data_IF_153266037368
#
_entry.id   IF_153266037368
#
_cell.length_a   1.000
_cell.length_b   1.000
_cell.length_c   1.000
_cell.angle_alpha   90.00
_cell.angle_beta   90.00
_cell.angle_gamma   90.00
#
_symmetry.space_group_name_H-M   'P 1'
#
loop_
_entity.id
_entity.type
_entity.pdbx_description
1 polymer ?
#
# COMPACT_ATOMS: atom_id res chain seq x y z
N UNK A 1 1.71 5.10 20.68
CA UNK A 1 1.50 4.45 18.82
C UNK A 1 3.23 3.56 18.97
N UNK A 2 3.20 2.75 18.27
CA UNK A 2 4.50 1.83 18.55
C UNK A 2 4.59 1.58 16.52
N UNK A 3 6.13 1.78 16.02
CA UNK A 3 5.94 1.34 14.98
C UNK A 3 7.11 0.24 14.55
N UNK A 4 7.04 -0.31 13.76
CA UNK A 4 8.00 -1.17 13.46
C UNK A 4 9.25 -1.17 13.23
N UNK A 5 9.99 -1.72 13.74
CA UNK A 5 11.76 -1.24 13.38
C UNK A 5 12.15 -1.64 11.39
N UNK A 6 11.59 -2.82 11.36
CA UNK A 6 11.32 -3.21 9.67
C UNK A 6 10.37 -2.00 8.26
N UNK A 7 9.46 -1.73 9.20
CA UNK A 7 8.66 -0.91 8.17
C UNK A 7 9.53 0.14 7.24
N UNK A 8 9.37 0.05 5.93
CA UNK A 8 10.29 0.63 5.47
C UNK A 8 10.19 2.02 5.05
N UNK A 9 10.71 3.33 4.62
CA UNK A 9 10.48 4.97 4.87
C UNK A 9 10.23 4.77 3.28
N UNK A 10 9.58 5.53 2.90
CA UNK A 10 9.48 5.73 1.42
C UNK A 10 9.96 7.36 1.43
N UNK A 11 11.13 7.30 0.72
CA UNK A 11 12.42 8.79 0.44
C UNK A 11 11.76 9.89 -0.66
N UNK A 12 11.81 11.06 -0.24
CA UNK A 12 11.64 11.73 -1.37
C UNK A 12 12.45 11.05 -2.97
N UNK A 13 12.91 11.04 -3.02
CA UNK A 13 13.08 10.32 -4.55
C UNK A 13 12.65 9.31 -4.92
N UNK A 14 11.64 8.39 -4.16
CA UNK A 14 11.05 7.26 -4.27
C UNK A 14 9.73 8.11 -5.18
N UNK A 15 9.49 9.09 -4.88
CA UNK A 15 8.14 9.94 -5.29
C UNK A 15 8.83 10.05 -6.84
N UNK A 16 9.94 10.91 -7.29
CA UNK A 16 10.38 11.17 -7.97
C UNK A 16 10.59 10.06 -9.20
N UNK A 17 11.01 8.74 -8.68
CA UNK A 17 11.06 7.60 -9.33
C UNK A 17 9.54 7.21 -9.60
N UNK A 18 8.48 7.10 -9.31
CA UNK A 18 7.39 6.51 -9.17
C UNK A 18 6.83 7.46 -10.24
N UNK A 19 6.79 9.17 -10.33
CA UNK A 19 6.47 9.59 -11.75
C UNK A 19 7.31 9.58 -12.68
N UNK A 20 8.81 9.29 -12.66
CA UNK A 20 9.13 9.19 -14.15
C UNK A 20 9.32 7.48 -14.72
N UNK A 21 9.25 6.70 -13.70
CA UNK A 21 8.61 5.18 -14.21
C UNK A 21 7.25 5.25 -15.08
N UNK A 22 5.90 6.15 -14.27
CA UNK A 22 4.90 6.55 -14.71
C UNK A 22 4.88 7.44 -16.16
N UNK A 23 5.81 8.44 -15.98
CA UNK A 23 6.16 9.39 -17.72
C UNK A 23 6.63 8.34 -18.49
N UNK A 24 7.29 7.22 -18.28
CA UNK A 24 8.43 6.61 -19.44
C UNK A 24 7.12 5.53 -19.67
N UNK A 25 6.63 5.24 -19.23
CA UNK A 25 5.08 4.31 -20.10
C UNK A 25 3.86 5.03 -20.65
N UNK A 26 4.41 6.29 -20.69
CA UNK A 26 3.26 6.94 -21.53
C UNK A 26 1.90 6.06 -21.91
N UNK A 27 1.21 5.65 -23.13
CA UNK A 27 -0.19 5.46 -22.71
C UNK A 27 -0.19 4.31 -22.08
N UNK A 28 0.49 3.56 -21.85
CA UNK A 28 0.56 2.06 -20.64
C UNK A 28 0.30 2.75 -19.30
N UNK A 29 0.24 3.63 -18.95
CA UNK A 29 0.29 3.84 -17.52
C UNK A 29 -0.84 3.28 -16.35
N UNK A 30 0.10 2.56 -15.61
CA UNK A 30 -0.77 2.19 -14.19
C UNK A 30 -1.61 3.25 -13.46
N UNK A 31 -1.50 4.30 -13.46
CA UNK A 31 -2.05 5.41 -12.65
C UNK A 31 -1.90 5.29 -11.36
N UNK A 32 -0.67 5.22 -10.51
CA UNK A 32 -0.25 5.28 -9.52
C UNK A 32 -0.67 6.07 -8.77
N UNK A 33 -0.54 6.23 -7.58
CA UNK A 33 -0.48 7.07 -6.71
C UNK A 33 0.16 8.70 -6.66
N UNK A 34 1.45 8.16 -7.16
CA UNK A 34 2.47 8.75 -6.92
C UNK A 34 3.33 9.09 -5.91
N UNK A 35 2.99 8.43 -4.77
CA UNK A 35 3.50 8.57 -3.67
C UNK A 35 4.56 7.43 -3.34
N UNK A 36 5.20 6.94 -4.21
CA UNK A 36 6.72 6.11 -4.49
C UNK A 36 6.19 5.02 -3.76
N UNK A 37 5.44 4.33 -3.77
CA UNK A 37 5.18 3.19 -3.13
C UNK A 37 5.92 1.82 -3.86
N UNK A 38 5.71 1.56 -5.10
CA UNK A 38 6.18 0.74 -6.03
C UNK A 38 7.70 1.08 -6.23
N UNK A 39 8.26 2.20 -6.15
CA UNK A 39 9.92 2.32 -6.04
C UNK A 39 10.30 2.08 -4.49
N UNK A 40 9.80 2.18 -3.35
CA UNK A 40 10.00 1.62 -2.23
C UNK A 40 9.96 0.33 -2.09
N UNK A 41 8.96 -0.89 -2.49
CA UNK A 41 8.88 -1.97 -2.73
C UNK A 41 10.05 -3.05 -3.36
N UNK A 42 10.23 -1.81 -4.62
CA UNK A 42 11.84 -2.32 -5.23
C UNK A 42 13.20 -2.38 -4.79
N UNK A 43 13.39 -1.42 -3.92
CA UNK A 43 13.95 -1.52 -2.94
C UNK A 43 14.48 -2.00 -2.16
N UNK A 44 12.68 -2.76 -1.01
CA UNK A 44 12.69 -3.03 -0.08
C UNK A 44 13.09 -4.73 -0.84
N UNK A 45 12.66 -5.34 -2.00
CA UNK A 45 13.21 -6.67 -2.84
C UNK A 45 14.68 -6.94 -2.93
N UNK A 46 15.00 -5.49 -3.47
CA UNK A 46 16.24 -5.30 -3.65
C UNK A 46 17.43 -5.39 -2.45
N UNK A 47 16.93 -5.21 -1.38
CA UNK A 47 17.66 -5.05 -0.03
C UNK A 47 18.56 -3.85 0.20
N UNK A 48 18.08 -2.89 -0.73
CA UNK A 48 18.45 -1.44 -0.67
C UNK A 48 17.57 -0.26 -0.06
N UNK A 49 16.47 -0.96 0.32
CA UNK A 49 15.52 -0.10 1.16
C UNK A 49 15.88 0.65 2.63
N UNK A 50 15.66 1.99 2.57
CA UNK A 50 15.72 2.49 4.38
C UNK A 50 14.59 1.93 5.43
N UNK A 51 14.91 1.52 6.18
CA UNK A 51 13.57 1.17 7.69
C UNK A 51 13.93 1.86 8.64
N UNK A 52 12.57 2.29 9.08
CA UNK A 52 12.32 2.95 10.48
C UNK A 52 13.25 2.63 11.33
N UNK A 53 14.00 1.46 11.58
CA UNK A 53 15.22 0.70 12.38
C UNK A 53 16.25 1.85 12.17
N UNK A 54 16.62 2.19 10.50
CA UNK A 54 18.08 3.16 10.34
C UNK A 54 17.77 4.75 11.27
N UNK A 55 16.57 4.83 11.45
CA UNK A 55 16.40 6.32 12.27
C UNK A 55 17.25 6.64 13.78
N UNK A 56 17.14 5.09 14.03
CA UNK A 56 17.80 4.78 15.52
C UNK A 56 19.61 4.86 15.25
N UNK A 57 20.03 4.79 13.78
CA UNK A 57 21.56 4.77 13.66
C UNK A 57 22.58 5.58 13.41
N UNK A 58 23.40 5.77 14.10
CA UNK A 58 24.70 7.03 13.92
C UNK A 58 24.90 7.89 12.77
N UNK A 59 24.76 6.20 11.40
CA UNK A 59 25.25 6.90 10.17
C UNK A 59 23.66 6.90 9.13
N UNK A 60 22.44 7.25 9.75
CA UNK A 60 21.38 7.17 9.78
C UNK A 60 21.21 8.49 8.38
N UNK A 61 22.05 9.67 8.27
CA UNK A 61 22.48 10.25 7.16
C UNK A 61 23.61 9.80 6.04
N UNK A 62 24.25 9.19 6.66
CA UNK A 62 25.17 8.22 5.80
C UNK A 62 24.26 7.19 4.15
N UNK A 63 23.49 6.50 4.91
CA UNK A 63 22.41 5.79 4.40
C UNK A 63 21.77 6.78 4.00
N UNK A 64 21.15 7.66 3.81
CA UNK A 64 19.84 8.21 3.21
C UNK A 64 20.92 8.76 2.13
N UNK A 65 22.05 9.40 2.50
CA UNK A 65 23.07 9.74 1.13
C UNK A 65 22.81 8.56 0.03
N UNK A 66 23.27 7.86 0.33
CA UNK A 66 23.70 6.67 -0.28
C UNK A 66 22.62 5.96 -0.90
N UNK A 67 21.46 6.02 -0.26
CA UNK A 67 20.00 5.48 -0.93
C UNK A 67 19.49 6.93 -2.12
N UNK A 68 19.63 7.85 -1.48
CA UNK A 68 19.57 9.00 -2.60
C UNK A 68 20.30 9.00 -3.96
N UNK A 69 21.62 8.85 -3.85
CA UNK A 69 22.49 9.13 -4.94
C UNK A 69 22.50 7.55 -5.66
N UNK A 70 21.56 6.54 -5.12
CA UNK A 70 21.39 5.48 -6.33
C UNK A 70 20.26 5.81 -6.59
N UNK A 71 19.25 6.45 -6.51
CA UNK A 71 17.64 7.09 -7.05
C UNK A 71 18.44 8.10 -8.16
N UNK A 72 19.37 8.74 -8.02
CA UNK A 72 19.42 10.30 -9.04
C UNK A 72 20.39 9.27 -9.73
N UNK A 73 21.09 8.36 -9.95
CA UNK A 73 21.56 7.37 -11.32
C UNK A 73 20.76 7.19 -11.92
N UNK A 74 19.76 6.86 -11.19
CA UNK A 74 18.11 6.12 -11.94
C UNK A 74 18.19 6.71 -12.88
N UNK A 75 17.19 7.96 -12.33
CA UNK A 75 16.41 9.64 -12.47
C UNK A 75 17.28 10.36 -13.72
N UNK A 76 18.31 10.09 -13.72
CA UNK A 76 19.72 10.57 -14.71
C UNK A 76 19.25 10.00 -15.83
N UNK A 77 19.33 8.55 -16.07
CA UNK A 77 18.65 7.46 -16.84
C UNK A 77 18.08 7.14 -17.71
N UNK A 78 16.76 7.78 -16.73
CA UNK A 78 15.27 8.32 -17.52
C UNK A 78 15.41 9.65 -18.12
N UNK A 79 16.48 10.20 -17.99
CA UNK A 79 16.23 12.08 -18.19
C UNK A 79 15.63 12.38 -18.07
N UNK A 80 14.76 12.40 -16.22
CA UNK A 80 13.92 13.08 -15.83
C UNK A 80 14.12 14.10 -14.66
N UNK A 81 13.98 15.48 -15.45
CA UNK A 81 14.05 16.50 -14.22
C UNK A 81 13.38 16.40 -13.52
N UNK A 82 14.02 16.95 -12.28
CA UNK A 82 13.09 16.70 -10.53
C UNK A 82 13.72 17.91 -9.69
N UNK A 83 12.74 18.75 -8.87
CA UNK A 83 13.31 19.13 -7.90
C UNK A 83 12.68 18.48 -6.85
N UNK A 84 13.71 18.39 -5.88
CA UNK A 84 13.05 17.48 -4.19
C UNK A 84 13.49 18.28 -2.94
N UNK A 85 14.08 19.66 -3.01
CA UNK A 85 14.88 20.39 -2.57
C UNK A 85 13.75 20.80 -0.74
N UNK A 86 12.25 20.83 -1.45
CA UNK A 86 10.92 21.26 -0.67
C UNK A 86 10.68 20.04 0.59
N UNK A 87 10.61 19.17 -0.47
CA UNK A 87 9.74 17.47 0.02
C UNK A 87 11.39 17.13 0.76
N UNK A 88 12.64 17.23 0.65
CA UNK A 88 13.13 16.03 0.88
C UNK A 88 13.74 16.72 2.79
N UNK A 89 13.40 18.53 2.73
CA UNK A 89 13.23 19.85 4.15
C UNK A 89 12.07 18.77 4.71
N UNK A 90 11.08 18.45 4.37
CA UNK A 90 9.68 18.41 4.83
C UNK A 90 9.82 16.81 5.47
N UNK A 91 10.60 16.21 4.45
CA UNK A 91 11.11 14.78 4.97
C UNK A 91 11.46 14.67 6.61
N UNK A 92 12.59 15.42 6.39
CA UNK A 92 13.61 15.55 7.60
C UNK A 92 12.77 15.89 8.76
N UNK A 93 11.87 16.75 8.60
CA UNK A 93 10.85 17.38 9.85
C UNK A 93 10.04 15.93 9.98
N UNK A 94 9.20 15.24 9.28
CA UNK A 94 9.04 14.41 9.32
C UNK A 94 9.53 13.25 9.95
N UNK A 95 10.54 12.82 10.02
CA UNK A 95 11.74 11.98 10.07
C UNK A 95 11.77 12.52 12.02
N UNK A 96 12.35 14.19 12.41
CA UNK A 96 12.48 13.97 13.81
C UNK A 96 11.23 13.86 14.08
N UNK A 97 10.18 14.37 13.72
CA UNK A 97 8.86 13.79 14.10
C UNK A 97 8.31 11.87 14.72
N UNK A 98 8.99 11.23 13.90
CA UNK A 98 8.70 10.00 13.64
C UNK A 98 9.75 9.24 14.96
N UNK A 99 10.46 9.96 15.46
CA UNK A 99 11.51 9.71 16.08
C UNK A 99 10.82 9.63 17.68
N UNK A 100 10.28 10.38 18.18
CA UNK A 100 9.17 10.79 18.80
C UNK A 100 8.23 9.32 19.48
N UNK A 101 8.06 8.38 18.47
CA UNK A 101 7.02 7.36 18.33
C UNK A 101 7.95 6.14 19.21
N UNK A 102 7.58 5.40 20.09
CA UNK A 102 7.48 4.07 20.00
C UNK A 102 8.43 2.85 18.88
N UNK A 103 9.51 3.02 18.43
CA UNK A 103 10.12 1.92 17.45
C UNK A 103 10.83 0.75 18.19
N UNK A 104 9.75 -0.26 17.53
CA UNK A 104 10.27 -1.45 18.33
C UNK A 104 10.47 -2.96 17.29
N UNK A 105 10.70 -3.52 18.00
CA UNK A 105 10.65 -4.92 16.75
C UNK A 105 9.45 -5.51 17.06
N UNK A 106 8.45 -5.15 16.04
CA UNK A 106 7.16 -5.74 15.98
C UNK A 106 6.48 -7.06 16.33
N UNK A 107 7.90 -8.35 15.98
CA UNK A 107 6.94 -9.38 15.42
C UNK A 107 7.18 -9.97 16.96
N UNK A 108 8.42 -9.56 18.02
CA UNK A 108 8.32 -10.14 19.15
C UNK A 108 7.29 -9.53 20.62
N UNK A 109 6.95 -7.87 19.90
CA UNK A 109 5.49 -7.57 20.27
C UNK A 109 4.09 -8.32 20.36
N UNK A 110 4.39 -8.78 18.54
CA UNK A 110 3.10 -9.47 18.92
C UNK A 110 2.85 -10.50 19.34
N UNK A 111 3.87 -11.41 18.84
CA UNK A 111 3.66 -12.62 19.62
C UNK A 111 4.04 -12.91 20.99
N UNK A 112 4.82 -12.09 21.83
CA UNK A 112 4.16 -11.30 22.85
C UNK A 112 2.74 -11.42 23.46
N UNK A 113 2.17 -10.32 22.99
CA UNK A 113 0.63 -10.70 23.00
C UNK A 113 -0.18 -11.30 22.91
N UNK A 114 0.11 -12.06 21.76
CA UNK A 114 -0.45 -13.45 21.62
C UNK A 114 -0.41 -14.87 22.31
N UNK A 115 1.14 -14.78 23.13
CA UNK A 115 1.52 -15.81 23.87
C UNK A 115 0.55 -15.60 25.69
N UNK A 116 0.35 -13.89 26.25
CA UNK A 116 -0.73 -13.99 26.76
C UNK A 116 -1.74 -13.95 26.80
N UNK A 117 -2.35 -14.88 25.57
CA UNK A 117 -3.74 -14.53 25.13
C UNK A 117 -4.28 -13.20 25.25
N UNK A 118 -4.06 -12.18 24.40
CA UNK A 118 -4.16 -10.41 24.07
C UNK A 118 -4.97 -11.56 22.89
N UNK A 119 -6.09 -10.62 22.33
CA UNK A 119 -6.49 -10.40 21.24
C UNK A 119 -5.24 -9.37 20.39
N UNK A 120 -5.50 -9.44 19.23
CA UNK A 120 -5.01 -8.94 18.01
C UNK A 120 -6.01 -8.77 16.66
N UNK A 121 -6.13 -7.57 16.59
CA UNK A 121 -6.78 -7.15 15.32
C UNK A 121 -6.00 -6.83 14.57
N UNK A 122 -5.78 -7.29 13.18
CA UNK A 122 -4.71 -6.98 12.38
C UNK A 122 -5.50 -6.81 11.03
N UNK A 123 -5.55 -5.23 10.79
CA UNK A 123 -5.71 -4.54 9.53
C UNK A 123 -4.99 -4.65 8.27
N UNK A 124 -5.23 -5.22 7.15
CA UNK A 124 -4.58 -4.71 5.72
C UNK A 124 -4.87 -3.49 5.28
N UNK A 125 -4.46 -3.03 4.05
CA UNK A 125 -4.86 -2.04 3.34
C UNK A 125 -5.04 -2.54 1.97
N UNK A 126 -5.44 -1.49 0.95
CA UNK A 126 -6.30 -1.61 -0.45
C UNK A 126 -7.59 -3.04 -0.43
N UNK A 127 -7.04 -4.17 -0.85
CA UNK A 127 -8.05 -5.16 -1.34
C UNK A 127 -7.47 -6.38 -2.33
N UNK A 128 -8.34 -7.76 -1.60
CA UNK A 128 -7.25 -8.53 -2.78
C UNK A 128 -7.23 -8.25 -3.99
N UNK A 129 -7.81 -8.01 -5.20
CA UNK A 129 -7.53 -7.56 -6.47
C UNK A 129 -6.45 -6.73 -6.98
N UNK A 130 -6.26 -6.10 -5.72
CA UNK A 130 -4.94 -5.07 -5.46
C UNK A 130 -3.42 -5.77 -5.10
N UNK A 131 -3.64 -6.68 -5.06
CA UNK A 131 -2.56 -7.99 -4.22
C UNK A 131 -1.56 -8.03 -5.62
N UNK A 132 -0.36 -7.85 -5.47
CA UNK A 132 0.71 -8.12 -6.49
C UNK A 132 0.51 -9.42 -7.06
N UNK A 133 0.24 -10.70 -6.04
CA UNK A 133 0.77 -11.97 -6.73
C UNK A 133 -0.93 -12.86 -7.13
N UNK A 134 -1.86 -11.94 -6.31
CA UNK A 134 -3.48 -12.55 -6.51
C UNK A 134 -4.40 -11.82 -6.87
N UNK A 135 -4.05 -10.28 -7.47
CA UNK A 135 -4.69 -9.27 -8.13
C UNK A 135 -4.92 -9.49 -9.16
N UNK A 136 -5.21 -8.49 -10.48
CA UNK A 136 -5.79 -7.73 -11.71
C UNK A 136 -4.21 -7.79 -12.20
N UNK A 137 -3.09 -8.02 -12.33
CA UNK A 137 -2.15 -7.60 -12.65
C UNK A 137 -1.85 -7.53 -13.98
N UNK A 138 -1.13 -6.24 -14.59
CA UNK A 138 -0.43 -5.78 -13.40
C UNK A 138 -1.05 -4.55 -12.90
N UNK A 139 -2.25 -3.99 -13.00
CA UNK A 139 -3.00 -2.81 -12.41
C UNK A 139 -3.33 -3.43 -10.85
N UNK A 140 -2.25 -3.29 -10.19
CA UNK A 140 -2.37 -4.17 -8.39
C UNK A 140 -1.29 -2.88 -7.95
N UNK A 141 -1.51 -3.07 -6.58
CA UNK A 141 -0.21 -2.54 -5.72
C UNK A 141 1.14 -3.29 -5.60
N UNK A 142 2.05 -2.84 -5.33
CA UNK A 142 3.00 -3.57 -4.83
C UNK A 142 3.62 -4.47 -3.50
N UNK A 143 2.06 -4.61 -2.85
CA UNK A 143 2.19 -5.38 -1.90
C UNK A 143 1.52 -6.65 -1.66
N UNK A 144 1.63 -7.19 -0.86
CA UNK A 144 0.74 -8.58 -0.87
C UNK A 144 -0.54 -8.28 0.47
N UNK A 145 -1.82 -8.04 -0.56
CA UNK A 145 -2.71 -7.44 0.06
C UNK A 145 -3.70 -8.18 0.70
N UNK A 146 -3.59 -9.76 0.38
CA UNK A 146 -4.29 -10.64 1.15
C UNK A 146 -3.97 -11.17 2.48
N UNK A 147 -4.71 -11.77 3.06
CA UNK A 147 -4.40 -12.17 5.00
C UNK A 147 -3.37 -13.02 5.01
N UNK A 148 -2.53 -13.50 4.21
CA UNK A 148 -1.14 -13.84 3.97
C UNK A 148 0.03 -13.04 4.55
N UNK A 149 -0.35 -11.78 3.64
CA UNK A 149 0.35 -10.61 4.28
C UNK A 149 0.47 -9.79 5.75
N UNK A 150 -0.20 -10.71 6.81
CA UNK A 150 -0.39 -10.43 8.09
C UNK A 150 0.87 -11.05 8.48
N UNK A 151 1.07 -12.37 8.00
CA UNK A 151 2.15 -13.62 8.74
C UNK A 151 3.18 -13.11 8.35
N UNK A 152 3.68 -12.19 7.18
CA UNK A 152 5.04 -11.14 6.75
C UNK A 152 5.34 -9.80 7.36
N UNK A 153 3.75 -9.25 7.65
CA UNK A 153 3.85 -8.04 7.75
C UNK A 153 4.59 -7.87 9.43
N UNK A 154 3.44 -8.42 9.97
CA UNK A 154 3.79 -8.91 11.93
C UNK A 154 4.95 -9.87 12.25
N UNK A 155 5.30 -10.44 11.61
CA UNK A 155 6.18 -11.71 12.08
C UNK A 155 5.18 -12.29 12.64
N UNK A 156 4.37 -13.01 12.07
CA UNK A 156 3.25 -14.04 12.98
C UNK A 156 3.17 -15.55 12.15
N UNK A 157 3.21 -16.34 12.71
CA UNK A 157 2.99 -17.98 11.97
C UNK A 157 1.35 -17.99 11.40
N UNK A 158 1.25 -18.57 10.39
CA UNK A 158 0.30 -18.54 9.56
C UNK A 158 -0.93 -19.66 11.00
N UNK A 159 -0.60 -20.48 11.38
CA UNK A 159 -1.32 -21.58 12.19
C UNK A 159 -1.58 -20.53 13.73
N UNK A 160 -1.32 -18.90 13.63
CA UNK A 160 -2.11 -18.61 14.20
C UNK A 160 -2.71 -17.33 14.21
N UNK A 161 -3.52 -17.15 13.07
CA UNK A 161 -4.54 -16.79 12.13
C UNK A 161 -5.79 -16.91 12.85
N UNK A 162 -6.42 -16.26 13.39
CA UNK A 162 -7.88 -16.90 13.73
C UNK A 162 -9.01 -16.68 12.56
N UNK A 163 -9.64 -15.94 13.37
CA UNK A 163 -10.89 -15.72 12.14
C UNK A 163 -10.45 -14.39 11.41
N UNK A 164 -10.75 -14.59 10.28
CA UNK A 164 -10.62 -13.61 8.94
C UNK A 164 -12.13 -12.77 8.63
N UNK A 165 -11.73 -11.42 8.77
CA UNK A 165 -13.19 -10.55 8.35
C UNK A 165 -13.35 -10.01 7.43
N UNK A 166 -13.65 -10.62 6.24
CA UNK A 166 -14.03 -10.04 4.14
C UNK A 166 -15.01 -9.20 4.68
N UNK A 167 -14.45 -7.51 4.98
CA UNK A 167 -15.06 -6.67 4.00
C UNK A 167 -15.69 -6.03 2.75
N UNK A 168 -17.02 -6.23 2.34
CA UNK A 168 -17.03 -5.73 1.10
C UNK A 168 -18.30 -5.00 0.97
N UNK A 169 -18.32 -3.95 -0.25
CA UNK A 169 -19.62 -3.41 -0.96
C UNK A 169 -20.27 -4.06 -0.82
N UNK A 170 -22.08 -3.25 -1.26
CA UNK A 170 -22.98 -3.96 -1.83
C UNK A 170 -22.60 -3.58 -3.55
N UNK A 171 -21.58 -3.06 -3.58
CA UNK A 171 -21.42 -2.83 -5.26
C UNK A 171 -19.98 -2.60 -5.22
N UNK A 172 -19.47 -2.63 -6.96
CA UNK A 172 -17.84 -2.56 -6.72
C UNK A 172 -17.63 -1.15 -7.53
N UNK A 173 -16.24 -0.92 -6.48
CA UNK A 173 -15.42 0.67 -7.01
C UNK A 173 -13.88 0.17 -7.63
N UNK A 174 -13.60 0.98 -8.44
CA UNK A 174 -12.37 0.97 -9.20
C UNK A 174 -11.77 2.10 -9.23
N UNK A 175 -10.66 2.60 -9.03
CA UNK A 175 -9.85 3.64 -9.09
C UNK A 175 -8.85 3.09 -10.33
N UNK A 176 -8.70 3.72 -11.56
CA UNK A 176 -7.67 3.71 -12.15
C UNK A 176 -7.95 2.76 -13.08
N UNK A 177 -6.94 1.67 -14.13
CA UNK A 177 -7.05 1.15 -15.07
C UNK A 177 -7.60 0.02 -14.92
N UNK A 178 -7.49 -1.35 -16.08
CA UNK A 178 -7.72 -2.09 -15.63
C UNK A 178 -9.22 -3.02 -15.61
N UNK A 179 -9.22 -4.40 -15.26
CA UNK A 179 -10.58 -4.91 -15.53
C UNK A 179 -11.80 -4.71 -14.57
N UNK A 180 -12.92 -4.20 -15.11
CA UNK A 180 -13.98 -4.19 -14.15
C UNK A 180 -15.15 -4.62 -15.24
N UNK A 181 -15.51 -6.05 -15.12
CA UNK A 181 -16.59 -6.72 -16.01
C UNK A 181 -18.12 -6.32 -15.66
N UNK A 182 -18.30 -5.78 -14.48
CA UNK A 182 -19.71 -5.03 -14.07
C UNK A 182 -19.87 -3.29 -13.61
N UNK A 183 -18.84 -3.30 -14.61
CA UNK A 183 -19.08 -1.34 -14.71
C UNK A 183 -19.81 -0.95 -15.28
N UNK A 184 -20.47 -0.25 -14.81
CA UNK A 184 -21.70 0.70 -15.59
C UNK A 184 -21.47 1.79 -15.65
N UNK A 185 -21.82 1.86 -16.81
CA UNK A 185 -21.11 3.31 -18.27
C UNK A 185 -22.93 4.07 -18.61
N UNK A 186 -23.91 4.01 -17.71
CA UNK A 186 -25.14 4.61 -17.85
C UNK A 186 -25.30 5.51 -16.18
N UNK A 187 -26.61 6.07 -15.99
CA UNK A 187 -26.91 7.05 -15.08
C UNK A 187 -26.94 6.67 -13.54
N UNK A 188 -27.06 4.85 -13.50
CA UNK A 188 -26.56 4.32 -12.51
C UNK A 188 -25.76 4.57 -12.03
N UNK A 189 -24.32 3.96 -12.76
CA UNK A 189 -22.92 4.19 -12.55
C UNK A 189 -22.86 5.34 -11.96
N UNK A 190 -23.00 6.73 -12.56
CA UNK A 190 -22.84 7.80 -12.13
C UNK A 190 -23.60 8.21 -10.48
N UNK A 191 -24.65 7.79 -10.40
CA UNK A 191 -25.18 8.21 -9.24
C UNK A 191 -24.93 7.02 -8.18
N UNK A 192 -24.37 6.29 -8.68
CA UNK A 192 -23.08 5.35 -7.49
C UNK A 192 -22.06 6.07 -7.28
N UNK A 193 -21.60 6.31 -8.05
CA UNK A 193 -20.48 7.24 -7.74
C UNK A 193 -20.19 8.77 -6.76
N UNK A 194 -21.94 9.43 -7.43
CA UNK A 194 -21.81 10.80 -7.08
C UNK A 194 -22.96 11.15 -5.54
N UNK A 195 -23.52 9.80 -5.37
CA UNK A 195 -24.59 9.74 -3.82
C UNK A 195 -23.61 8.88 -3.33
N UNK A 196 -23.37 8.08 -3.61
CA UNK A 196 -21.89 7.45 -2.68
C UNK A 196 -20.29 8.02 -2.42
N UNK A 197 -20.37 9.17 -2.74
CA UNK A 197 -18.88 9.98 -2.75
C UNK A 197 -17.51 8.59 -2.88
N UNK A 198 -17.62 8.64 -4.33
CA UNK A 198 -16.85 7.22 -4.50
C UNK A 198 -15.98 8.72 -5.36
N UNK A 199 -14.64 8.69 -4.65
CA UNK A 199 -13.57 9.52 -4.98
C UNK A 199 -12.54 8.93 -3.97
N UNK A 200 -10.97 8.79 -4.92
CA UNK A 200 -9.94 8.06 -4.29
C UNK A 200 -9.50 9.16 -2.85
N UNK A 201 -9.19 8.56 -1.67
CA UNK A 201 -8.98 9.33 -0.37
C UNK A 201 -8.15 10.17 -0.81
N UNK A 202 -6.45 9.66 -1.50
CA UNK A 202 -5.06 10.07 -1.59
C UNK A 202 -5.43 10.94 -2.86
N UNK A 203 -5.65 11.12 -4.05
CA UNK A 203 -5.69 11.16 -5.09
C UNK A 203 -7.04 12.30 -5.33
N UNK A 204 -8.11 11.86 -5.24
CA UNK A 204 -9.45 12.77 -4.92
C UNK A 204 -10.18 12.17 -6.31
N UNK A 205 -9.65 11.08 -7.36
CA UNK A 205 -10.11 10.73 -8.87
C UNK A 205 -11.42 10.14 -8.16
N UNK A 206 -12.43 9.96 -9.31
CA UNK A 206 -13.28 9.62 -9.64
C UNK A 206 -13.54 7.92 -9.54
N UNK A 207 -14.43 7.60 -8.91
CA UNK A 207 -14.13 5.79 -8.82
C UNK A 207 -15.10 5.47 -9.58
N UNK A 208 -14.49 4.46 -11.10
CA UNK A 208 -15.06 3.63 -11.42
C UNK A 208 -16.10 2.97 -10.66
N UNK A 209 -17.85 2.50 -10.98
CA UNK A 209 -18.68 2.25 -10.26
C UNK A 209 -19.05 0.62 -11.14
N UNK A 210 -20.00 -0.15 -10.50
CA UNK A 210 -20.28 -1.14 -11.08
C UNK A 210 -21.29 -2.08 -10.02
N UNK A 211 -21.82 -2.95 -10.54
CA UNK A 211 -22.96 -4.40 -9.63
C UNK A 211 -21.68 -5.08 -9.09
N UNK A 212 -22.17 -5.56 -8.20
CA UNK A 212 -21.33 -6.64 -6.79
C UNK A 212 -21.26 -7.35 -7.89
N UNK A 213 -19.70 -7.95 -8.10
CA UNK A 213 -19.35 -9.36 -9.22
C UNK A 213 -19.37 -10.29 -7.60
N UNK A 214 -19.84 -11.28 -7.72
CA UNK A 214 -19.78 -12.26 -7.09
C UNK A 214 -18.87 -13.12 -7.29
N UNK A 215 -18.36 -13.28 -8.51
CA UNK A 215 -16.87 -14.19 -8.85
C UNK A 215 -15.69 -13.56 -8.23
N UNK A 216 -15.65 -12.50 -8.03
CA UNK A 216 -14.71 -11.47 -7.43
C UNK A 216 -14.59 -12.11 -6.04
N UNK A 217 -15.73 -11.70 -5.74
CA UNK A 217 -16.12 -12.33 -4.41
C UNK A 217 -15.66 -13.01 -3.82
N UNK A 218 -16.32 -14.41 -4.52
CA UNK A 218 -15.94 -15.59 -4.26
C UNK A 218 -14.56 -16.07 -4.38
N UNK A 219 -14.13 -15.64 -5.37
CA UNK A 219 -12.17 -15.56 -5.38
C UNK A 219 -11.63 -15.19 -3.92
N UNK A 220 -12.10 -13.72 -3.64
CA UNK A 220 -11.74 -12.78 -2.71
C UNK A 220 -11.76 -14.29 -1.44
N UNK A 221 -12.67 -14.58 -0.99
CA UNK A 221 -13.35 -15.08 0.07
C UNK A 221 -12.36 -16.17 0.15
N UNK A 222 -11.86 -17.38 -0.78
CA UNK A 222 -11.10 -18.12 -0.93
C UNK A 222 -9.77 -17.89 -0.98
N UNK A 223 -9.03 -17.04 -1.63
CA UNK A 223 -7.56 -16.58 -1.39
C UNK A 223 -7.42 -15.97 0.00
N UNK A 224 -8.28 -15.37 0.73
CA UNK A 224 -8.10 -15.05 2.10
C UNK A 224 -8.31 -16.17 3.16
N UNK A 225 -8.98 -17.08 2.86
CA UNK A 225 -9.71 -17.87 3.87
C UNK A 225 -10.80 -17.26 4.42
N UNK A 226 -11.57 -16.13 3.85
CA UNK A 226 -12.23 -15.54 5.09
C UNK A 226 -13.60 -16.56 5.81
N UNK A 227 -13.91 -16.34 6.94
CA UNK A 227 -14.35 -16.82 7.98
C UNK A 227 -16.04 -16.64 8.46
N UNK A 228 -15.96 -15.05 8.14
CA UNK A 228 -17.03 -14.12 8.27
C UNK A 228 -17.27 -12.84 7.22
N UNK A 229 -18.14 -12.20 6.97
CA UNK A 229 -18.24 -11.70 5.67
C UNK A 229 -19.01 -10.47 6.16
N UNK A 230 -18.58 -8.91 5.90
CA UNK A 230 -18.80 -8.17 6.86
C UNK A 230 -19.55 -6.93 5.53
N UNK A 231 -20.56 -6.65 5.29
CA UNK A 231 -21.53 -5.85 3.80
C UNK A 231 -21.57 -4.55 4.47
N UNK A 232 -20.65 -3.89 4.00
CA UNK A 232 -20.59 -2.07 3.96
C UNK A 232 -21.26 -1.64 2.98
N UNK A 233 -22.19 -0.57 3.47
CA UNK A 233 -23.07 0.44 3.05
C UNK A 233 -22.74 1.60 3.33
N UNK A 234 -21.71 1.98 4.24
CA UNK A 234 -20.82 2.95 4.37
C UNK A 234 -19.53 3.37 4.10
N UNK A 235 -19.25 4.47 3.65
CA UNK A 235 -18.43 4.88 2.68
C UNK A 235 -17.25 5.15 4.17
N UNK A 236 -16.10 4.42 4.07
CA UNK A 236 -15.18 4.35 5.10
C UNK A 236 -13.99 5.15 4.54
#
# INVERSE_FOLDING_TARGET
LCISKKAHLILPTHRMLDAAYEAAKGSAKIGTTGKGIGPTYTDKVSRNGMRVGDLLSPDFESIYAAAKARHEKILKSLDYQYDIAELEKQWFEAVKYLRRFHIIDSEYFVNDCLSQDKSVLAEGAQGTLLDVDFGSYPFVTSSNTVCAGVCTGLGVAPNRIGEVFGIFKAYCTRVGSGPFPTELFDETGERLCDIGHEFGAVTGRRRRCGWLDMVALKYSIMVNGVTQLILSLIHI
#
